data_IF_238799035677
#
_entry.id   IF_238799035677
#
_cell.length_a   1.000
_cell.length_b   1.000
_cell.length_c   1.000
_cell.angle_alpha   90.00
_cell.angle_beta   90.00
_cell.angle_gamma   90.00
#
_symmetry.space_group_name_H-M   'P 1'
#
loop_
_entity.id
_entity.type
_entity.pdbx_description
1 polymer ?
#
# COMPACT_ATOMS: atom_id res chain seq x y z
N UNK A 1 8.91 1.14 -18.85
CA UNK A 1 9.02 1.38 -17.23
C UNK A 1 7.88 1.34 -16.38
N UNK A 2 7.20 0.67 -15.67
CA UNK A 2 5.96 0.56 -14.60
C UNK A 2 6.54 1.76 -13.35
N UNK A 3 6.49 3.02 -13.52
CA UNK A 3 6.98 3.91 -12.79
C UNK A 3 5.83 4.22 -11.79
N UNK A 4 5.58 3.43 -10.83
CA UNK A 4 4.36 3.69 -9.60
C UNK A 4 5.94 5.00 -8.81
N UNK A 5 4.77 5.80 -8.33
CA UNK A 5 5.94 7.30 -7.35
C UNK A 5 6.46 6.38 -5.98
N UNK A 6 7.02 6.55 -5.24
CA UNK A 6 7.68 5.45 -4.22
C UNK A 6 6.21 5.68 -2.83
N UNK A 7 5.93 6.95 -3.04
CA UNK A 7 5.06 7.41 -1.98
C UNK A 7 3.90 6.55 -1.76
N UNK A 8 3.60 6.48 -3.03
CA UNK A 8 2.00 5.36 -3.67
C UNK A 8 2.49 3.57 -3.28
N UNK A 9 3.93 3.68 -3.54
CA UNK A 9 4.03 1.94 -3.12
C UNK A 9 4.61 1.95 -1.58
N UNK A 10 5.15 3.35 -0.75
CA UNK A 10 4.72 3.29 0.35
C UNK A 10 3.60 3.17 0.83
N UNK A 11 2.52 4.18 0.52
CA UNK A 11 1.26 3.99 1.61
C UNK A 11 0.73 2.33 0.92
N UNK A 12 0.49 2.18 -0.30
CA UNK A 12 -0.15 0.89 -0.41
C UNK A 12 0.08 -0.32 0.71
N UNK A 13 1.63 -0.45 1.28
CA UNK A 13 2.32 -1.26 2.12
C UNK A 13 2.13 -0.95 3.41
N UNK A 14 1.85 -0.04 3.66
CA UNK A 14 1.06 0.47 5.13
C UNK A 14 -0.28 0.29 5.18
N UNK A 15 -1.54 0.39 4.01
CA UNK A 15 -2.93 0.16 4.31
C UNK A 15 -2.76 -1.42 4.10
N UNK A 16 -1.73 -2.39 3.66
CA UNK A 16 -1.61 -3.99 3.84
C UNK A 16 -1.71 -3.71 5.01
N UNK A 17 -0.81 -3.57 5.57
CA UNK A 17 -0.47 -3.17 7.15
C UNK A 17 -1.39 -3.06 8.29
N UNK A 18 -1.93 -2.07 7.77
CA UNK A 18 -3.48 -1.61 7.86
C UNK A 18 -4.80 -2.98 8.65
N UNK A 19 -4.62 -3.33 7.30
CA UNK A 19 -5.91 -4.32 6.83
C UNK A 19 -5.77 -5.54 7.57
N UNK A 20 -4.24 -6.10 7.57
CA UNK A 20 -3.62 -7.39 8.29
C UNK A 20 -3.65 -7.25 10.09
N UNK A 21 -3.61 -5.82 10.58
CA UNK A 21 -4.13 -5.24 11.76
C UNK A 21 -5.32 -5.40 12.48
N UNK A 22 -5.64 -4.90 11.45
CA UNK A 22 -7.62 -4.95 12.14
C UNK A 22 -8.15 -6.29 12.09
N UNK A 23 -7.54 -7.25 11.16
CA UNK A 23 -7.91 -9.07 10.87
C UNK A 23 -7.36 -9.34 12.02
N UNK A 24 -5.80 -9.26 12.34
CA UNK A 24 -5.79 -9.91 13.12
C UNK A 24 -5.03 -11.06 13.30
N UNK A 25 -4.83 -11.71 14.01
CA UNK A 25 -4.42 -13.25 13.98
C UNK A 25 -5.09 -14.24 14.95
N UNK A 26 -5.71 -14.98 15.22
CA UNK A 26 -6.44 -15.18 13.97
C UNK A 26 -7.43 -14.18 12.69
N UNK A 27 -7.31 -14.51 11.80
CA UNK A 27 -8.42 -13.26 11.16
C UNK A 27 -9.90 -13.49 11.71
N UNK A 28 -9.82 -11.93 12.26
CA UNK A 28 -11.49 -11.14 12.89
C UNK A 28 -12.28 -10.77 11.75
N UNK A 29 -12.91 -11.19 10.34
CA UNK A 29 -13.48 -10.53 9.47
C UNK A 29 -14.98 -9.83 10.33
N UNK A 30 -15.36 -10.15 11.22
CA UNK A 30 -16.50 -9.34 11.97
C UNK A 30 -16.44 -7.90 12.31
N UNK A 31 -15.08 -7.76 12.98
CA UNK A 31 -14.31 -6.64 13.08
C UNK A 31 -13.82 -5.67 12.49
N UNK A 32 -13.28 -6.44 11.22
CA UNK A 32 -12.57 -5.85 9.70
C UNK A 32 -14.30 -5.30 9.30
N UNK A 33 -15.13 -5.71 8.66
CA UNK A 33 -16.50 -5.23 8.27
C UNK A 33 -16.77 -4.35 9.03
N UNK A 34 -16.92 -4.21 10.43
CA UNK A 34 -17.22 -3.32 11.49
C UNK A 34 -16.55 -1.73 11.35
N UNK A 35 -15.48 -1.66 11.31
CA UNK A 35 -14.51 -0.84 10.93
C UNK A 35 -14.71 0.15 9.13
N UNK A 36 -14.96 -1.88 8.08
CA UNK A 36 -15.25 -1.08 6.71
C UNK A 36 -16.61 0.01 6.76
N UNK A 37 -17.44 -0.55 7.62
CA UNK A 37 -18.98 0.45 7.91
C UNK A 37 -18.95 1.39 8.42
N UNK A 38 -17.88 1.59 9.74
CA UNK A 38 -18.39 2.98 10.43
C UNK A 38 -17.20 3.69 9.48
N UNK A 39 -16.09 3.60 8.47
CA UNK A 39 -15.25 4.57 8.14
C UNK A 39 -15.98 5.05 6.89
N UNK A 40 -16.73 3.81 6.26
CA UNK A 40 -17.91 3.91 5.23
C UNK A 40 -19.43 5.12 5.24
N UNK A 41 -19.63 4.73 6.79
CA UNK A 41 -21.03 5.77 7.03
C UNK A 41 -19.99 7.24 7.30
N UNK A 42 -19.18 7.25 8.23
CA UNK A 42 -18.18 8.55 8.41
C UNK A 42 -17.88 9.31 7.17
N UNK A 43 -17.47 9.33 6.13
CA UNK A 43 -16.74 9.56 4.78
C UNK A 43 -18.60 9.71 4.28
N UNK A 44 -19.37 9.17 3.70
CA UNK A 44 -21.16 9.07 3.45
C UNK A 44 -21.62 10.23 4.11
N UNK A 45 -21.08 10.41 5.64
CA UNK A 45 -21.77 12.02 5.72
C UNK A 45 -20.97 12.86 6.24
N UNK A 46 -20.29 12.62 5.37
CA UNK A 46 -19.05 14.36 5.27
C UNK A 46 -18.51 14.18 6.46
N UNK A 47 -18.27 14.05 7.30
CA UNK A 47 -17.51 14.16 8.64
C UNK A 47 -16.28 12.51 8.47
N UNK A 48 -15.53 12.35 7.14
CA UNK A 48 -14.44 11.39 7.38
C UNK A 48 -12.99 11.93 7.56
N UNK A 49 -11.88 11.42 7.95
CA UNK A 49 -10.71 11.73 8.59
C UNK A 49 -10.33 12.29 7.34
N UNK A 50 -9.25 12.99 7.16
CA UNK A 50 -8.24 14.05 6.13
C UNK A 50 -7.28 13.25 5.98
N UNK A 51 -6.92 11.79 5.69
CA UNK A 51 -5.81 10.80 6.14
C UNK A 51 -5.97 9.73 5.05
N UNK A 52 -5.14 9.95 3.87
CA UNK A 52 -5.09 8.94 2.72
C UNK A 52 -5.30 7.44 2.72
N UNK A 53 -4.74 7.23 3.93
CA UNK A 53 -4.78 5.66 4.35
C UNK A 53 -5.88 5.27 4.59
N UNK A 54 -6.90 6.09 5.83
CA UNK A 54 -8.00 5.84 6.09
C UNK A 54 -9.20 5.63 4.93
N UNK A 55 -9.04 6.84 4.20
CA UNK A 55 -9.86 6.92 2.72
C UNK A 55 -9.77 5.62 1.74
N UNK A 56 -8.11 4.95 1.66
CA UNK A 56 -8.07 4.09 0.77
C UNK A 56 -8.69 3.10 1.50
N UNK A 57 -8.53 2.51 2.88
CA UNK A 57 -9.31 1.50 3.53
C UNK A 57 -10.75 1.35 3.43
N UNK A 58 -11.62 3.08 3.52
CA UNK A 58 -12.79 2.65 3.26
C UNK A 58 -13.41 2.06 1.65
N UNK A 59 -12.42 2.71 1.17
CA UNK A 59 -12.59 2.31 -0.31
C UNK A 59 -12.24 1.10 -1.03
N UNK A 60 -11.39 0.11 -0.38
CA UNK A 60 -10.91 -1.25 -0.52
C UNK A 60 -12.19 -2.40 -0.82
N UNK A 61 -13.14 -2.48 -0.56
CA UNK A 61 -13.99 -3.48 -0.44
C UNK A 61 -15.24 -2.70 -0.90
N UNK A 62 -15.17 -1.58 -1.87
CA UNK A 62 -16.55 -0.43 -2.43
C UNK A 62 -16.01 -0.27 -3.15
N UNK A 63 -15.02 -0.28 -4.10
CA UNK A 63 -14.30 0.34 -5.37
C UNK A 63 -14.21 -0.67 -6.37
N UNK A 64 -14.80 -0.23 -7.74
CA UNK A 64 -14.41 -1.08 -8.75
C UNK A 64 -13.64 -0.19 -9.80
N UNK A 65 -12.45 -0.54 -10.13
CA UNK A 65 -11.78 -0.39 -11.32
C UNK A 65 -12.22 -0.26 -12.49
N UNK A 66 -12.31 1.00 -13.47
CA UNK A 66 -12.67 0.42 -15.05
C UNK A 66 -11.80 1.11 -15.84
N UNK A 67 -10.78 1.42 -15.62
CA UNK A 67 -9.77 1.91 -16.43
C UNK A 67 -8.50 1.41 -15.17
N UNK A 68 -7.58 0.38 -15.09
CA UNK A 68 -6.66 0.05 -14.51
C UNK A 68 -5.20 0.16 -15.26
N UNK A 69 -5.07 0.21 -16.74
CA UNK A 69 -3.81 0.93 -17.15
C UNK A 69 -3.90 2.63 -17.22
N UNK A 70 -5.14 3.30 -17.18
CA UNK A 70 -5.21 4.74 -17.05
C UNK A 70 -4.55 4.97 -15.52
N UNK A 71 -5.08 4.25 -14.35
CA UNK A 71 -4.57 4.48 -12.80
C UNK A 71 -3.52 3.77 -12.85
N UNK A 72 -3.05 2.80 -13.11
CA UNK A 72 -1.33 2.60 -13.54
C UNK A 72 -0.27 3.86 -14.34
N UNK A 73 -0.88 4.92 -14.67
CA UNK A 73 -0.47 5.85 -15.74
C UNK A 73 -0.41 6.76 -14.43
N UNK A 74 -1.54 7.17 -13.92
CA UNK A 74 -1.80 7.91 -13.07
C UNK A 74 -0.77 7.73 -11.78
N UNK A 75 -0.38 6.62 -10.80
CA UNK A 75 0.32 6.27 -9.91
C UNK A 75 1.73 6.49 -10.32
N UNK A 76 2.22 7.21 -11.35
CA UNK A 76 3.90 7.49 -11.55
C UNK A 76 3.93 8.91 -10.87
N UNK A 77 2.64 9.90 -10.85
CA UNK A 77 2.77 10.85 -10.16
C UNK A 77 1.87 11.15 -9.07
N UNK A 78 2.77 11.31 -7.47
CA UNK A 78 1.77 11.76 -6.54
C UNK A 78 1.01 12.69 -6.27
N UNK A 79 1.97 14.16 -6.92
CA UNK A 79 1.02 15.60 -6.68
C UNK A 79 0.13 15.25 -7.86
N UNK A 80 0.03 14.52 -9.16
CA UNK A 80 -0.44 14.40 -9.92
C UNK A 80 -0.97 15.67 -10.43
N UNK A 81 -2.16 16.29 -11.12
CA UNK A 81 -2.79 17.24 -11.94
C UNK A 81 -4.33 16.93 -11.94
N UNK A 82 -5.31 16.66 -12.31
CA UNK A 82 -6.93 16.97 -12.03
C UNK A 82 -6.97 15.83 -11.59
N UNK A 83 -8.05 15.59 -10.44
CA UNK A 83 -8.62 14.62 -9.76
C UNK A 83 -9.58 13.72 -10.69
N UNK A 84 -10.24 14.88 -10.92
CA UNK A 84 -11.51 13.83 -12.20
C UNK A 84 -11.04 13.08 -13.09
N UNK A 85 -9.64 12.99 -13.27
CA UNK A 85 -9.43 11.72 -14.24
C UNK A 85 -9.65 10.64 -13.66
N UNK A 86 -9.02 10.99 -12.36
CA UNK A 86 -8.96 9.26 -11.53
C UNK A 86 -10.30 9.05 -10.82
N UNK A 87 -11.31 9.89 -11.04
CA UNK A 87 -12.66 9.89 -10.27
C UNK A 87 -13.23 9.13 -11.31
N UNK A 88 -13.06 9.12 -13.07
CA UNK A 88 -13.56 8.79 -13.98
C UNK A 88 -13.09 7.28 -14.30
N UNK A 89 -12.31 6.70 -13.28
CA UNK A 89 -11.60 5.40 -13.70
C UNK A 89 -12.22 4.80 -12.61
N UNK A 90 -12.79 4.90 -11.62
CA UNK A 90 -13.56 4.20 -10.69
C UNK A 90 -14.60 3.96 -10.22
N UNK A 91 -15.43 3.64 -9.88
CA UNK A 91 -16.43 3.59 -9.30
C UNK A 91 -17.32 2.59 -8.43
N UNK A 92 -17.82 3.49 -7.12
CA UNK A 92 -18.47 2.84 -6.21
C UNK A 92 -19.58 2.37 -6.25
N UNK A 93 -20.26 1.06 -5.69
CA UNK A 93 -21.24 0.25 -5.25
C UNK A 93 -21.70 0.46 -3.98
N UNK A 94 -23.32 0.23 -4.67
CA UNK A 94 -24.78 0.46 -3.19
C UNK A 94 -24.72 1.74 -2.90
N UNK A 95 -25.68 1.56 -1.77
CA UNK A 95 -26.24 2.93 -1.64
C UNK A 95 -24.96 4.05 -0.59
N UNK A 96 -24.40 3.56 0.41
CA UNK A 96 -23.14 4.01 1.16
C UNK A 96 -21.98 4.56 0.65
N UNK A 97 -21.69 3.44 -0.13
CA UNK A 97 -20.38 3.19 -1.25
C UNK A 97 -20.41 4.67 -2.07
N UNK A 98 -21.58 4.68 -2.78
CA UNK A 98 -21.99 6.21 -3.95
C UNK A 98 -21.47 7.13 -2.75
N UNK A 99 -22.33 7.50 -1.71
CA UNK A 99 -22.39 8.49 -1.01
C UNK A 99 -21.16 8.67 -0.62
N UNK A 100 -20.39 7.76 0.01
CA UNK A 100 -19.03 7.98 0.52
C UNK A 100 -17.88 8.52 -0.84
N UNK A 101 -18.36 7.95 -1.85
CA UNK A 101 -17.13 7.98 -2.79
C UNK A 101 -17.47 9.42 -3.68
N UNK A 102 -18.89 10.33 -3.41
CA UNK A 102 -19.78 11.54 -4.04
C UNK A 102 -18.87 12.39 -2.93
N UNK A 103 -18.94 12.11 -1.79
CA UNK A 103 -18.66 13.15 -0.42
C UNK A 103 -16.92 12.99 -0.69
N UNK A 104 -16.18 12.31 -0.65
CA UNK A 104 -14.84 12.19 -0.64
C UNK A 104 -14.48 12.72 -1.53
N UNK A 105 -14.78 13.13 -3.01
CA UNK A 105 -14.65 13.29 -4.38
C UNK A 105 -14.71 14.56 -4.59
N UNK A 106 -16.17 15.21 -3.85
CA UNK A 106 -16.21 16.60 -3.60
C UNK A 106 -15.71 17.17 -2.61
N UNK A 107 -15.63 16.64 -1.34
CA UNK A 107 -14.41 17.65 -0.12
C UNK A 107 -13.49 17.79 0.06
N UNK A 108 -12.73 16.64 -0.63
CA UNK A 108 -11.00 16.10 -0.25
C UNK A 108 -10.87 15.69 -1.69
N UNK A 109 -10.87 16.37 -3.03
CA UNK A 109 -10.93 15.47 -4.12
C UNK A 109 -8.97 15.22 -4.55
N UNK A 110 -7.93 16.35 -3.80
CA UNK A 110 -6.71 15.42 -3.65
C UNK A 110 -6.78 14.35 -3.23
N UNK A 111 -6.89 14.01 -1.63
CA UNK A 111 -6.70 12.91 -1.01
C UNK A 111 -7.75 12.18 -1.66
N UNK A 112 -8.77 12.35 -1.94
CA UNK A 112 -9.54 11.05 -2.69
C UNK A 112 -9.19 10.52 -3.83
N UNK A 113 -8.31 11.23 -4.74
CA UNK A 113 -7.33 10.72 -5.91
C UNK A 113 -6.25 9.91 -5.35
N UNK A 114 -5.43 10.48 -4.49
CA UNK A 114 -4.62 9.60 -4.17
C UNK A 114 -5.02 8.17 -3.04
N UNK A 115 -6.09 8.45 -2.17
CA UNK A 115 -6.50 7.20 -1.91
C UNK A 115 -7.39 5.93 -2.85
N UNK A 116 -7.80 6.56 -4.14
CA UNK A 116 -8.29 5.31 -4.91
C UNK A 116 -6.72 5.18 -5.65
N UNK A 117 -6.29 5.76 -6.10
CA UNK A 117 -4.83 5.07 -6.46
C UNK A 117 -4.04 4.09 -5.28
N UNK A 118 -3.89 4.65 -4.27
CA UNK A 118 -3.45 3.44 -3.40
C UNK A 118 -4.19 2.14 -2.94
N UNK A 119 -5.56 2.25 -3.09
CA UNK A 119 -6.42 1.30 -2.92
C UNK A 119 -6.13 0.33 -4.51
N UNK A 120 -5.87 0.98 -5.48
CA UNK A 120 -6.26 0.53 -6.87
C UNK A 120 -4.90 -0.05 -6.43
N UNK A 121 -3.54 -0.08 -6.40
CA UNK A 121 -1.80 -0.55 -5.88
C UNK A 121 -2.39 -1.94 -5.27
N UNK A 122 -3.00 -1.48 -3.67
CA UNK A 122 -3.38 -2.40 -2.95
C UNK A 122 -3.67 -3.84 -3.51
N UNK A 123 -4.30 -3.77 -4.53
CA UNK A 123 -5.34 -4.94 -4.91
C UNK A 123 -4.90 -5.23 -6.05
N UNK A 124 -3.68 -4.82 -6.70
CA UNK A 124 -3.08 -5.19 -7.75
C UNK A 124 -1.26 -5.31 -7.19
N UNK A 125 -0.93 -5.33 -6.09
CA UNK A 125 0.47 -5.56 -5.50
C UNK A 125 0.92 -6.05 -6.96
N UNK A 126 1.04 -7.21 -7.59
CA UNK A 126 1.82 -8.02 -8.65
C UNK A 126 1.90 -7.26 -9.76
N UNK A 127 0.69 -6.67 -10.26
CA UNK A 127 0.87 -5.49 -11.90
C UNK A 127 2.47 -4.53 -11.14
N UNK A 128 2.78 -3.75 -10.24
CA UNK A 128 3.59 -2.97 -9.92
C UNK A 128 4.89 -3.24 -9.51
N UNK A 129 4.93 -4.05 -8.30
CA UNK A 129 6.27 -5.25 -7.79
C UNK A 129 7.19 -5.38 -8.32
N UNK A 130 6.46 -6.62 -9.50
CA UNK A 130 7.25 -7.21 -11.08
C UNK A 130 8.72 -6.10 -11.32
N UNK A 131 8.83 -4.96 -10.80
CA UNK A 131 10.10 -4.18 -11.34
C UNK A 131 11.27 -3.78 -9.88
N UNK A 132 10.69 -4.73 -9.05
CA UNK A 132 11.33 -4.42 -7.42
C UNK A 132 11.73 -5.85 -7.01
N UNK A 133 11.47 -6.56 -7.45
CA UNK A 133 12.48 -8.35 -7.21
C UNK A 133 12.85 -8.95 -8.32
N UNK A 134 13.79 -8.32 -9.04
CA UNK A 134 15.15 -9.30 -9.85
C UNK A 134 16.72 -8.70 -8.49
N UNK A 135 16.82 -10.22 -8.62
CA UNK A 135 18.26 -10.54 -7.75
C UNK A 135 19.06 -10.13 -9.04
N UNK A 136 18.84 -10.54 -10.68
CA UNK A 136 19.39 -10.20 -11.97
C UNK A 136 19.95 -8.76 -11.82
N UNK A 137 19.08 -8.10 -11.30
CA UNK A 137 19.44 -6.50 -11.24
C UNK A 137 21.02 -6.15 -10.22
N UNK A 138 20.63 -7.03 -9.07
CA UNK A 138 22.18 -6.62 -8.01
C UNK A 138 23.29 -7.35 -8.76
N UNK A 139 23.36 -8.18 -9.61
CA UNK A 139 24.66 -9.13 -10.73
C UNK A 139 24.74 -8.18 -11.69
N UNK A 140 24.41 -6.78 -12.51
CA UNK A 140 24.31 -6.67 -13.23
C UNK A 140 25.91 -5.37 -13.55
N UNK A 141 26.13 -5.02 -12.30
CA UNK A 141 27.37 -3.93 -12.13
C UNK A 141 28.41 -4.71 -11.26
N UNK A 142 28.50 -5.63 -10.79
CA UNK A 142 29.52 -6.91 -10.67
C UNK A 142 30.41 -6.97 -11.76
N UNK A 143 30.95 -6.37 -12.30
CA UNK A 143 31.85 -6.89 -13.61
C UNK A 143 33.35 -7.08 -12.59
N UNK A 144 32.95 -8.23 -12.16
CA UNK A 144 34.29 -8.48 -11.31
C UNK A 144 35.83 -7.88 -11.68
N UNK A 145 36.76 -7.60 -10.35
CA UNK A 145 38.07 -6.99 -10.94
C UNK A 145 38.34 -8.38 -9.34
N UNK A 146 38.90 -9.80 -10.31
CA UNK A 146 39.64 -10.56 -9.35
C UNK A 146 40.92 -9.40 -9.32
N UNK A 147 41.34 -9.36 -8.06
CA UNK A 147 42.32 -9.15 -7.16
C UNK A 147 42.58 -10.00 -5.89
N UNK A 148 43.18 -11.08 -6.17
CA UNK A 148 43.44 -11.92 -4.98
C UNK A 148 44.50 -11.38 -4.31
N UNK A 149 44.13 -11.52 -2.75
CA UNK A 149 45.46 -11.57 -2.02
C UNK A 149 44.87 -12.16 -0.35
N UNK A 150 45.77 -13.16 -0.11
CA UNK A 150 45.21 -13.84 1.48
C UNK A 150 45.56 -12.91 2.55
N UNK A 151 44.45 -13.07 3.64
CA UNK A 151 44.67 -13.77 4.60
C UNK A 151 43.93 -14.02 5.53
N UNK A 152 43.83 -14.86 6.07
CA UNK A 152 42.40 -15.39 6.87
C UNK A 152 42.83 -14.44 8.69
N UNK A 153 41.36 -13.97 9.18
CA UNK A 153 41.00 -14.70 10.65
C UNK A 153 39.54 -14.38 10.45
N UNK A 154 38.43 -14.85 10.71
CA UNK A 154 37.31 -15.03 10.96
C UNK A 154 37.54 -15.02 12.71
N UNK A 155 37.57 -14.48 13.47
CA UNK A 155 37.52 -14.22 15.06
C UNK A 155 36.14 -14.64 15.23
N UNK A 156 36.10 -15.85 15.93
CA UNK A 156 34.67 -16.06 16.62
C UNK A 156 34.15 -15.40 18.08
N UNK A 157 33.40 -14.45 17.85
CA UNK A 157 32.76 -12.96 18.16
C UNK A 157 31.17 -12.75 18.37
N UNK A 158 30.71 -13.87 17.63
CA UNK A 158 29.35 -13.69 17.29
C UNK A 158 28.14 -14.51 17.33
N UNK A 159 29.22 -16.13 18.04
CA UNK A 159 28.34 -17.17 18.89
C UNK A 159 27.92 -16.66 20.12
N UNK A 160 27.92 -15.61 20.57
CA UNK A 160 27.71 -15.84 21.85
C UNK A 160 26.21 -14.78 22.44
N UNK A 161 25.86 -14.03 21.32
CA UNK A 161 24.35 -13.69 21.46
C UNK A 161 22.44 -13.99 21.79
N UNK A 162 22.96 -15.49 21.29
CA UNK A 162 21.69 -16.21 21.79
C UNK A 162 21.91 -17.32 22.68
N UNK A 163 22.78 -16.94 23.59
CA UNK A 163 22.32 -18.12 24.76
C UNK A 163 22.39 -16.89 26.33
N UNK A 164 21.14 -16.93 26.20
CA UNK A 164 20.84 -16.04 28.23
C UNK A 164 19.17 -15.12 28.18
N UNK A 165 18.31 -16.05 27.90
CA UNK A 165 17.61 -16.12 28.99
C UNK A 165 16.68 -17.50 29.52
N UNK A 166 16.48 -17.34 30.51
CA UNK A 166 15.92 -18.66 31.39
C UNK A 166 16.06 -18.95 32.74
N UNK A 167 15.92 -18.05 33.36
CA UNK A 167 16.07 -17.98 35.26
C UNK A 167 15.70 -19.75 35.43
N UNK A 168 16.18 -20.14 35.78
CA UNK A 168 15.51 -21.42 36.84
C UNK A 168 15.02 -21.36 38.21
N UNK A 169 14.26 -21.74 38.66
CA UNK A 169 13.76 -22.50 40.16
C UNK A 169 14.20 -21.71 40.76
#
# INVERSE_FOLDING_TARGET
MKRVHPEFAYQSRELEGQIEGTLGDPPNKKNYQMMVDALVSEYAGGSGIDDVNLMAFALVDKIRFTDPKGLLREAADYEGDDPAKVFAMAECTGEDGAAMYASMTENHPELARQAIITAFLFKHQQRWEDDDQSLEQLGKNDEGDDEEDEEGMVSDDFTGIFDGEGERE
#
